data_IF_359705989489
#
_entry.id   IF_359705989489
#
_cell.length_a   1.000
_cell.length_b   1.000
_cell.length_c   1.000
_cell.angle_alpha   90.00
_cell.angle_beta   90.00
_cell.angle_gamma   90.00
#
_symmetry.space_group_name_H-M   'P 1'
#
loop_
_entity.id
_entity.type
_entity.pdbx_description
1 polymer ?
#
# COMPACT_ATOMS: atom_id res chain seq x y z
N UNK A 1 8.37 12.47 33.96
CA UNK A 1 8.82 11.38 32.92
C UNK A 1 9.40 11.89 31.97
N UNK A 2 10.64 11.44 31.66
CA UNK A 2 10.88 11.65 30.35
C UNK A 2 10.95 10.95 28.78
N UNK A 3 10.44 12.14 27.72
CA UNK A 3 10.17 11.56 27.24
C UNK A 3 11.54 11.20 25.43
N UNK A 4 11.61 10.46 25.05
CA UNK A 4 12.79 10.19 24.56
C UNK A 4 12.72 9.86 22.65
N UNK A 5 13.32 10.27 21.92
CA UNK A 5 12.92 9.90 20.75
C UNK A 5 14.45 9.21 19.73
N UNK A 6 13.58 8.54 18.67
CA UNK A 6 14.79 8.04 17.89
C UNK A 6 14.79 7.65 16.66
N UNK A 7 15.14 8.31 15.76
CA UNK A 7 15.27 8.22 14.14
C UNK A 7 15.44 6.66 14.05
N UNK A 8 14.44 6.04 13.45
CA UNK A 8 15.09 4.44 12.70
C UNK A 8 14.84 4.79 11.87
N UNK A 9 15.33 3.47 10.21
CA UNK A 9 14.97 3.76 9.04
C UNK A 9 13.87 2.81 8.71
N UNK A 10 13.06 2.84 7.42
CA UNK A 10 12.45 2.00 6.97
C UNK A 10 12.58 2.03 5.17
N UNK A 11 12.06 0.83 5.05
CA UNK A 11 12.08 0.55 3.38
C UNK A 11 11.20 0.76 2.77
N UNK A 12 11.18 1.26 1.22
CA UNK A 12 9.99 1.60 0.42
C UNK A 12 10.32 1.03 -0.72
N UNK A 13 9.21 0.78 -1.52
CA UNK A 13 9.39 -0.22 -2.84
C UNK A 13 7.89 0.38 -3.69
N UNK A 14 9.11 0.84 -4.95
CA UNK A 14 7.93 1.76 -5.75
C UNK A 14 7.82 0.11 -6.97
N UNK A 15 6.39 0.13 -6.79
CA UNK A 15 6.10 -0.81 -8.18
C UNK A 15 5.67 -0.44 -9.22
N UNK A 16 5.83 -0.61 -10.29
CA UNK A 16 5.52 0.41 -11.58
C UNK A 16 5.55 -0.33 -13.02
N UNK A 17 4.94 -0.07 -13.71
CA UNK A 17 3.98 -0.49 -15.08
C UNK A 17 4.82 1.20 -16.01
N UNK A 18 5.90 0.61 -17.19
CA UNK A 18 6.27 1.41 -17.83
C UNK A 18 5.63 1.14 -19.32
N UNK A 19 5.41 1.87 -20.48
CA UNK A 19 4.88 1.63 -21.65
C UNK A 19 5.28 2.26 -22.47
N UNK A 20 7.00 1.98 -23.27
CA UNK A 20 6.91 3.01 -24.41
C UNK A 20 8.22 4.51 -23.39
N UNK A 21 8.70 3.56 -22.13
CA UNK A 21 9.95 4.79 -21.73
C UNK A 21 8.71 5.87 -20.82
N UNK A 22 7.17 5.58 -20.49
CA UNK A 22 6.65 6.54 -19.66
C UNK A 22 5.84 5.40 -18.81
N UNK A 23 6.39 6.14 -17.17
CA UNK A 23 5.19 5.22 -16.37
C UNK A 23 3.99 5.57 -16.77
N UNK A 24 3.17 4.24 -17.06
CA UNK A 24 1.61 4.63 -16.44
C UNK A 24 0.77 3.87 -15.77
N UNK A 25 1.79 3.61 -14.74
CA UNK A 25 1.00 2.87 -13.66
C UNK A 25 1.95 2.97 -11.91
N UNK A 26 1.31 2.90 -10.60
CA UNK A 26 2.23 2.59 -10.00
C UNK A 26 1.66 2.47 -8.71
N UNK A 27 2.60 1.93 -7.88
CA UNK A 27 1.85 2.02 -6.13
C UNK A 27 3.13 2.00 -5.36
N UNK A 28 3.37 1.90 -4.12
CA UNK A 28 4.20 1.64 -3.04
C UNK A 28 3.65 0.81 -1.87
N UNK A 29 4.66 0.18 -1.72
CA UNK A 29 4.63 -0.64 -0.16
C UNK A 29 5.63 -0.13 0.46
N UNK A 30 5.43 0.25 2.10
CA UNK A 30 6.50 0.72 2.64
C UNK A 30 6.35 -0.33 3.92
N UNK A 31 7.31 -1.10 4.18
CA UNK A 31 8.32 -1.33 5.22
C UNK A 31 7.49 -0.92 6.53
N UNK A 32 7.01 -1.73 7.50
CA UNK A 32 6.77 -1.32 8.62
C UNK A 32 7.50 -1.94 9.52
N UNK A 33 8.52 -1.85 10.22
CA UNK A 33 8.97 -2.81 12.02
C UNK A 33 9.14 -1.80 12.98
N UNK A 34 8.02 -2.40 14.11
CA UNK A 34 8.02 -1.76 15.51
C UNK A 34 8.36 -2.85 15.84
N UNK A 35 8.49 -3.11 17.54
CA UNK A 35 8.44 -3.75 18.84
C UNK A 35 7.45 -4.88 18.67
N UNK A 36 6.12 -4.61 17.95
CA UNK A 36 5.30 -5.34 18.09
C UNK A 36 5.78 -7.15 17.36
N UNK A 37 6.04 -7.12 16.32
CA UNK A 37 6.44 -8.71 15.46
C UNK A 37 7.96 -8.54 15.24
N UNK A 38 8.25 -9.27 14.95
CA UNK A 38 9.86 -9.58 14.60
C UNK A 38 9.80 -8.93 13.11
N UNK A 39 8.58 -10.20 12.35
CA UNK A 39 8.29 -9.72 10.63
C UNK A 39 7.52 -8.09 10.79
N UNK A 40 8.49 -7.82 9.62
CA UNK A 40 7.48 -6.05 9.21
C UNK A 40 6.30 -6.57 8.72
N UNK A 41 5.44 -5.62 8.34
CA UNK A 41 4.15 -5.24 8.02
C UNK A 41 4.02 -4.24 6.32
N UNK A 42 3.77 -4.73 5.58
CA UNK A 42 3.29 -3.69 4.29
C UNK A 42 2.47 -2.37 4.09
N UNK A 43 2.69 -1.30 4.33
CA UNK A 43 1.25 -0.38 4.09
C UNK A 43 1.48 -0.14 2.18
N UNK A 44 0.80 -0.37 1.85
CA UNK A 44 0.26 -0.23 0.63
C UNK A 44 -0.39 1.26 0.30
N UNK A 45 0.57 2.22 -0.59
CA UNK A 45 0.22 3.30 -1.22
C UNK A 45 0.23 3.80 -2.13
N UNK A 46 -0.43 5.07 -2.61
CA UNK A 46 -0.84 5.81 -3.80
C UNK A 46 -0.73 4.86 -5.04
N UNK A 47 -1.76 3.87 -4.93
CA UNK A 47 -2.45 2.99 -6.07
C UNK A 47 -3.01 3.98 -7.25
N UNK A 48 -2.05 4.29 -8.47
CA UNK A 48 -2.37 4.69 -9.27
C UNK A 48 -2.35 4.60 -10.41
N UNK A 49 -3.09 4.44 -11.62
CA UNK A 49 -3.18 4.25 -13.33
C UNK A 49 -3.19 5.62 -14.09
N UNK A 50 -2.77 5.99 -15.27
CA UNK A 50 -2.67 7.13 -15.89
C UNK A 50 -4.13 7.19 -16.50
N UNK A 51 -4.95 8.03 -16.62
CA UNK A 51 -6.22 8.41 -16.82
C UNK A 51 -6.54 7.09 -18.42
N UNK A 52 -5.20 7.48 -19.24
CA UNK A 52 -5.45 6.72 -20.33
C UNK A 52 -5.34 5.51 -20.80
N UNK A 53 -4.70 4.38 -19.38
CA UNK A 53 -4.49 3.45 -19.67
C UNK A 53 -5.30 2.37 -18.40
N UNK A 54 -6.74 3.24 -18.24
CA UNK A 54 -7.91 3.06 -16.96
C UNK A 54 -8.73 1.58 -17.81
N UNK A 55 -9.07 0.84 -16.83
CA UNK A 55 -9.79 -0.27 -17.46
C UNK A 55 -9.14 -0.95 -18.24
N UNK A 56 -8.05 -1.87 -17.59
CA UNK A 56 -7.06 -2.68 -18.60
C UNK A 56 -6.45 -3.63 -17.31
N UNK A 57 -7.43 -3.30 -16.63
CA UNK A 57 -6.79 -4.47 -15.45
C UNK A 57 -5.31 -3.96 -14.75
N UNK A 58 -4.35 -2.77 -15.15
CA UNK A 58 -3.15 -1.91 -14.80
C UNK A 58 -3.25 -2.00 -12.96
N UNK A 59 -4.51 -1.87 -12.33
CA UNK A 59 -4.25 -1.30 -11.12
C UNK A 59 -4.49 -2.81 -10.36
N UNK A 60 -4.99 -3.56 -10.59
CA UNK A 60 -5.10 -5.13 -9.91
C UNK A 60 -3.75 -5.92 -9.98
N UNK A 61 -3.39 -5.99 -11.20
CA UNK A 61 -1.95 -6.54 -11.57
C UNK A 61 -1.30 -5.75 -10.66
N UNK A 62 -1.06 -4.15 -10.30
CA UNK A 62 0.21 -3.41 -9.41
C UNK A 62 -0.16 -3.94 -7.98
N UNK A 63 -1.65 -4.21 -7.36
CA UNK A 63 -1.80 -4.39 -6.09
C UNK A 63 -1.28 -6.03 -5.92
N UNK A 64 -1.63 -6.38 -6.59
CA UNK A 64 -1.13 -8.45 -7.01
C UNK A 64 0.29 -8.50 -6.89
N UNK A 65 1.20 -7.33 -7.26
CA UNK A 65 2.24 -7.56 -7.75
C UNK A 65 2.59 -7.14 -5.99
N UNK A 66 2.68 -6.27 -5.13
CA UNK A 66 2.68 -5.42 -4.30
C UNK A 66 1.59 -6.83 -3.36
N UNK A 67 1.03 -7.37 -3.31
CA UNK A 67 1.12 -8.52 -2.13
C UNK A 67 2.30 -9.72 -2.28
N UNK A 68 2.93 -9.88 -3.38
CA UNK A 68 3.76 -10.82 -4.04
C UNK A 68 5.17 -10.58 -3.40
N UNK A 69 5.24 -9.25 -3.85
CA UNK A 69 6.79 -8.93 -3.00
C UNK A 69 6.65 -8.99 -1.08
N UNK A 70 5.71 -8.30 -0.56
CA UNK A 70 5.47 -8.31 0.46
C UNK A 70 5.33 -9.53 0.83
N UNK A 71 4.38 -10.48 0.52
CA UNK A 71 5.41 -12.24 1.01
C UNK A 71 6.63 -12.37 0.72
N UNK A 72 7.22 -11.87 -0.30
CA UNK A 72 8.57 -12.55 -0.65
C UNK A 72 9.38 -11.84 0.02
N UNK A 73 8.88 -10.38 1.06
CA UNK A 73 9.89 -9.55 2.42
C UNK A 73 9.16 -9.86 3.61
N UNK A 74 8.90 -11.27 3.40
CA UNK A 74 8.61 -12.51 5.20
C UNK A 74 7.52 -11.04 5.69
N UNK A 75 6.45 -9.90 4.93
CA UNK A 75 5.55 -8.99 6.07
C UNK A 75 4.28 -10.21 6.52
N UNK A 76 4.00 -10.24 7.40
CA UNK A 76 2.79 -10.78 8.20
C UNK A 76 1.24 -9.77 7.94
N UNK A 77 1.47 -9.00 7.47
CA UNK A 77 -0.12 -8.60 6.57
C UNK A 77 0.88 -7.56 5.82
N UNK A 78 -0.60 -6.81 4.87
CA UNK A 78 -0.44 -5.63 4.30
C UNK A 78 -2.23 -5.12 4.28
N UNK A 79 -1.46 -3.86 4.87
CA UNK A 79 -2.50 -3.20 4.42
C UNK A 79 -2.78 -1.89 3.99
N UNK A 80 -3.93 -1.75 3.02
CA UNK A 80 -4.32 -0.89 2.58
C UNK A 80 -5.56 0.36 3.08
N UNK A 81 -5.53 1.71 2.80
CA UNK A 81 -6.62 2.66 3.37
C UNK A 81 -7.55 2.96 2.32
N UNK A 82 -8.96 3.11 2.65
CA UNK A 82 -9.65 3.94 1.72
C UNK A 82 -11.03 4.78 2.31
N UNK A 83 -11.10 5.62 1.81
CA UNK A 83 -12.09 7.28 1.77
C UNK A 83 -13.23 6.44 2.64
N UNK A 84 -14.06 6.62 3.42
CA UNK A 84 -15.63 5.69 3.51
C UNK A 84 -16.63 5.82 2.41
N UNK A 85 -16.25 6.80 1.75
CA UNK A 85 -17.68 7.10 0.17
C UNK A 85 -16.99 6.52 -0.58
N UNK A 86 -15.71 5.81 -0.81
CA UNK A 86 -15.06 5.15 -2.38
C UNK A 86 -15.75 3.55 -2.31
N UNK A 87 -16.92 3.39 -2.17
CA UNK A 87 -17.38 1.97 -1.99
C UNK A 87 -16.85 1.23 -3.09
N UNK A 88 -16.90 1.42 -4.07
CA UNK A 88 -16.22 0.72 -5.09
C UNK A 88 -14.73 0.48 -4.84
N UNK A 89 -14.30 1.06 -4.59
CA UNK A 89 -12.45 1.01 -4.07
C UNK A 89 -12.31 -0.31 -3.00
N UNK A 90 -13.77 -0.14 -2.23
CA UNK A 90 -13.50 -0.94 -0.78
C UNK A 90 -13.94 -2.46 -1.61
N UNK A 91 -14.64 -2.82 -2.57
CA UNK A 91 -15.15 -4.09 -3.37
C UNK A 91 -14.34 -4.61 -3.90
N UNK A 92 -13.29 -3.59 -4.34
CA UNK A 92 -11.96 -3.96 -5.61
C UNK A 92 -11.03 -4.62 -4.27
N UNK A 93 -10.98 -3.78 -3.80
CA UNK A 93 -9.95 -4.25 -2.16
C UNK A 93 -10.35 -5.77 -1.70
N UNK A 94 -11.33 -5.91 -1.63
CA UNK A 94 -12.09 -7.26 -0.95
C UNK A 94 -12.09 -8.23 -1.99
N UNK A 95 -12.44 -7.65 -3.13
CA UNK A 95 -11.85 -8.92 -4.36
C UNK A 95 -10.97 -9.63 -4.05
N UNK A 96 -9.61 -9.05 -4.45
CA UNK A 96 -8.35 -8.83 -3.55
C UNK A 96 -7.70 -9.56 -2.62
N UNK A 97 -8.75 -9.84 -1.84
CA UNK A 97 -8.61 -10.59 -0.57
C UNK A 97 -8.15 -9.66 0.66
N UNK A 98 -8.51 -8.54 0.50
CA UNK A 98 -8.64 -7.81 1.56
C UNK A 98 -9.91 -7.73 2.28
N UNK A 99 -10.04 -7.48 3.81
CA UNK A 99 -10.86 -7.37 4.54
C UNK A 99 -11.08 -5.97 5.42
N UNK A 100 -11.97 -5.15 5.57
CA UNK A 100 -12.45 -4.09 5.71
C UNK A 100 -12.33 -4.42 8.12
N UNK A 101 -11.33 -4.12 7.94
CA UNK A 101 -10.63 -4.61 9.33
C UNK A 101 -10.72 -3.21 10.53
N UNK A 102 -10.69 -2.52 9.82
CA UNK A 102 -10.83 -1.09 11.16
C UNK A 102 -10.66 0.53 10.95
N UNK A 103 -10.85 1.28 11.27
CA UNK A 103 -10.70 2.86 11.19
C UNK A 103 -9.32 3.62 10.49
N UNK A 104 -9.18 3.99 10.10
CA UNK A 104 -8.38 5.05 9.91
C UNK A 104 -9.08 6.22 10.57
N UNK A 105 -7.79 6.71 11.48
CA UNK A 105 -7.81 8.50 12.16
C UNK A 105 -6.78 9.23 11.58
N UNK A 106 -7.00 10.29 11.46
CA UNK A 106 -6.69 11.36 10.16
C UNK A 106 -6.43 12.76 10.98
N UNK A 107 -5.35 13.31 10.90
CA UNK A 107 -5.57 14.90 11.53
C UNK A 107 -4.19 15.78 10.46
N UNK A 108 -4.68 16.33 9.84
CA UNK A 108 -3.79 17.01 9.11
C UNK A 108 -3.10 18.09 9.86
N UNK A 109 -2.25 17.73 9.58
CA UNK A 109 -0.85 19.57 10.39
C UNK A 109 -0.51 20.47 9.36
N UNK A 110 -1.17 20.73 8.77
CA UNK A 110 -0.75 22.01 7.86
C UNK A 110 -1.83 22.17 6.98
#
# INVERSE_FOLDING_TARGET
MEIKEKMIETKGIKIFVEENGKEIGRCFIYLIKNDLHEEPYALLEDVFVDENFRGRGIGTELVKKAIEVAKLLNCYKIIATSRFERENIHEWYQKLGFKKFGYEFRMDLK
#
